data_IF_162790792869
#
_entry.id   IF_162790792869
#
_cell.length_a   1.000
_cell.length_b   1.000
_cell.length_c   1.000
_cell.angle_alpha   90.00
_cell.angle_beta   90.00
_cell.angle_gamma   90.00
#
_symmetry.space_group_name_H-M   'P 1'
#
loop_
_entity.id
_entity.type
_entity.pdbx_description
1 polymer ?
#
# COMPACT_ATOMS: atom_id res chain seq x y z
N UNK A 1 -36.19 -28.52 -33.74
CA UNK A 1 -37.09 -27.25 -32.57
C UNK A 1 -36.65 -25.72 -32.73
N UNK A 2 -36.95 -25.68 -33.99
CA UNK A 2 -38.10 -24.15 -34.06
C UNK A 2 -38.21 -23.44 -32.76
N UNK A 3 -38.26 -21.79 -32.78
CA UNK A 3 -37.93 -21.03 -34.32
C UNK A 3 -38.72 -19.45 -33.67
N UNK A 4 -37.88 -18.49 -34.63
CA UNK A 4 -38.54 -17.32 -34.08
C UNK A 4 -37.29 -16.23 -34.01
N UNK A 5 -37.14 -15.28 -34.83
CA UNK A 5 -37.11 -14.13 -36.10
C UNK A 5 -37.70 -13.15 -35.04
N UNK A 6 -37.58 -11.69 -35.68
CA UNK A 6 -37.18 -10.99 -36.60
C UNK A 6 -36.50 -9.77 -37.11
N UNK A 7 -36.05 -9.50 -37.53
CA UNK A 7 -35.09 -8.89 -38.72
C UNK A 7 -36.48 -7.19 -38.91
N UNK A 8 -36.11 -5.97 -38.70
CA UNK A 8 -36.67 -5.53 -40.22
C UNK A 8 -36.29 -4.14 -40.63
N UNK A 9 -34.69 -4.03 -41.46
CA UNK A 9 -34.56 -2.63 -41.63
C UNK A 9 -35.49 -2.87 -43.47
N UNK A 10 -35.67 -1.32 -43.69
CA UNK A 10 -36.74 -1.18 -45.05
C UNK A 10 -36.22 0.07 -45.43
N UNK A 11 -34.66 -0.05 -46.40
CA UNK A 11 -34.74 1.19 -47.40
C UNK A 11 -35.57 0.82 -48.33
N UNK A 12 -36.37 2.22 -48.85
CA UNK A 12 -36.97 2.70 -49.81
C UNK A 12 -36.35 3.62 -50.93
N UNK A 13 -36.31 2.94 -51.75
CA UNK A 13 -35.84 3.59 -53.33
C UNK A 13 -36.77 4.82 -54.23
N UNK A 14 -35.48 5.61 -54.88
CA UNK A 14 -36.70 6.09 -56.27
C UNK A 14 -36.49 7.84 -56.81
N UNK A 15 -35.76 7.99 -57.56
CA UNK A 15 -36.31 8.72 -58.63
C UNK A 15 -36.31 9.92 -59.18
N UNK A 16 -35.98 10.63 -59.79
CA UNK A 16 -36.80 11.69 -60.71
C UNK A 16 -35.69 13.04 -60.57
N UNK A 17 -34.25 13.24 -60.94
CA UNK A 17 -33.71 14.07 -62.37
C UNK A 17 -34.72 15.30 -62.68
N UNK A 18 -33.79 16.01 -62.56
CA UNK A 18 -34.31 17.46 -63.78
C UNK A 18 -34.69 18.54 -63.63
N UNK A 19 -33.90 19.90 -63.69
CA UNK A 19 -34.84 20.86 -64.11
C UNK A 19 -34.50 22.61 -63.64
N UNK A 20 -33.50 22.84 -64.19
CA UNK A 20 -33.48 24.67 -64.00
C UNK A 20 -34.20 25.55 -63.16
N UNK A 21 -33.50 26.56 -62.32
CA UNK A 21 -33.61 28.25 -62.88
C UNK A 21 -33.29 28.97 -61.69
N UNK A 22 -32.63 29.90 -62.10
CA UNK A 22 -32.12 31.33 -61.07
C UNK A 22 -33.24 31.67 -60.47
N UNK A 23 -32.89 32.34 -59.01
CA UNK A 23 -33.26 33.55 -58.74
C UNK A 23 -32.42 34.11 -57.75
N UNK A 24 -31.24 35.39 -57.75
CA UNK A 24 -31.39 36.17 -56.90
C UNK A 24 -31.56 37.04 -55.68
N UNK A 25 -31.51 36.96 -54.65
CA UNK A 25 -31.73 37.98 -53.52
C UNK A 25 -31.48 38.45 -52.41
N UNK A 26 -30.68 39.35 -52.42
CA UNK A 26 -29.66 39.38 -50.56
C UNK A 26 -30.05 39.56 -49.56
N UNK A 27 -29.33 39.08 -48.33
CA UNK A 27 -29.50 39.37 -47.13
C UNK A 27 -28.11 39.05 -46.71
N UNK A 28 -28.47 41.04 -46.16
CA UNK A 28 -27.23 41.10 -45.40
C UNK A 28 -27.18 40.62 -43.89
N UNK A 29 -25.94 39.94 -43.20
CA UNK A 29 -25.70 39.43 -42.23
C UNK A 29 -24.89 39.97 -41.20
N UNK A 30 -25.05 40.38 -40.12
CA UNK A 30 -24.68 41.62 -39.48
C UNK A 30 -23.27 41.24 -39.08
N UNK A 31 -22.43 41.97 -38.57
CA UNK A 31 -20.93 42.68 -38.16
C UNK A 31 -21.21 41.29 -36.60
N UNK A 32 -20.28 40.56 -36.62
CA UNK A 32 -20.10 39.82 -35.56
C UNK A 32 -18.51 40.32 -34.86
N UNK A 33 -18.69 41.08 -34.09
CA UNK A 33 -17.70 41.63 -32.86
C UNK A 33 -16.34 40.59 -32.54
N UNK A 34 -15.47 40.55 -33.13
CA UNK A 34 -14.33 38.85 -33.08
C UNK A 34 -14.07 39.94 -31.44
N UNK A 35 -14.30 38.70 -30.58
CA UNK A 35 -14.05 39.03 -28.98
C UNK A 35 -12.55 38.95 -29.21
N UNK A 36 -11.75 39.90 -29.15
CA UNK A 36 -10.05 39.48 -28.82
C UNK A 36 -9.93 38.31 -28.34
N UNK A 37 -9.53 37.20 -28.95
CA UNK A 37 -8.72 36.06 -28.18
C UNK A 37 -7.20 36.70 -27.73
N UNK A 38 -7.35 37.03 -26.66
CA UNK A 38 -6.46 37.60 -25.51
C UNK A 38 -5.12 36.65 -25.93
N UNK A 39 -4.32 36.77 -26.70
CA UNK A 39 -3.03 36.03 -26.55
C UNK A 39 -2.67 35.86 -25.90
N UNK A 40 -2.62 34.69 -24.98
CA UNK A 40 -1.75 34.23 -24.34
C UNK A 40 -0.43 34.11 -24.13
N UNK A 41 0.06 35.66 -23.81
CA UNK A 41 1.47 35.28 -23.49
C UNK A 41 2.34 33.93 -23.44
N UNK A 42 2.68 33.37 -24.12
CA UNK A 42 3.86 32.13 -23.71
C UNK A 42 5.37 32.72 -23.77
N UNK A 43 5.34 32.84 -22.26
CA UNK A 43 6.67 33.17 -22.00
C UNK A 43 7.95 31.29 -21.94
N UNK A 44 9.11 31.26 -22.92
CA UNK A 44 9.96 30.62 -22.72
C UNK A 44 9.80 29.56 -21.55
N UNK A 45 9.33 28.46 -21.15
CA UNK A 45 9.81 27.86 -20.04
C UNK A 45 10.83 26.06 -19.99
N UNK A 46 11.28 25.77 -19.13
CA UNK A 46 11.93 24.55 -19.59
C UNK A 46 11.20 23.83 -18.08
N UNK A 47 11.57 22.49 -18.18
CA UNK A 47 10.76 21.36 -17.24
C UNK A 47 11.90 20.60 -17.15
N UNK A 48 12.76 20.83 -16.04
CA UNK A 48 13.57 20.46 -15.47
C UNK A 48 13.47 19.29 -14.37
N UNK A 49 14.35 17.64 -14.37
CA UNK A 49 13.79 16.96 -13.32
C UNK A 49 14.90 16.90 -12.97
N UNK A 50 15.36 16.11 -11.34
CA UNK A 50 16.52 15.68 -10.54
C UNK A 50 16.51 14.82 -9.85
N UNK A 51 16.58 14.24 -9.40
CA UNK A 51 17.23 12.86 -8.25
C UNK A 51 17.93 12.83 -7.62
N UNK A 52 18.05 12.21 -6.31
CA UNK A 52 18.83 11.55 -5.45
C UNK A 52 18.47 10.52 -5.07
N UNK A 53 19.42 9.13 -4.88
CA UNK A 53 19.43 8.13 -4.44
C UNK A 53 20.04 7.81 -3.78
N UNK A 54 20.41 6.79 -2.74
CA UNK A 54 21.26 6.23 -1.73
C UNK A 54 20.66 4.98 -1.35
N UNK A 55 21.56 3.93 -1.06
CA UNK A 55 21.67 2.82 -0.31
C UNK A 55 22.00 3.05 0.63
N UNK A 56 20.99 2.28 1.62
CA UNK A 56 21.20 2.70 3.20
C UNK A 56 21.05 0.79 3.89
N UNK A 57 22.41 0.94 4.43
CA UNK A 57 22.40 -0.81 5.39
C UNK A 57 20.92 -0.28 6.29
N UNK A 58 20.53 -1.60 6.37
CA UNK A 58 19.66 -2.33 7.54
C UNK A 58 20.51 -2.64 9.05
N UNK A 59 19.82 -1.72 9.62
CA UNK A 59 20.83 -1.80 10.94
C UNK A 59 20.07 -2.48 12.08
N UNK A 60 18.96 -2.85 11.90
CA UNK A 60 17.64 -2.82 13.11
C UNK A 60 17.33 -4.50 12.64
N UNK A 61 17.10 -5.31 13.59
CA UNK A 61 16.49 -6.42 13.44
C UNK A 61 15.08 -6.35 13.85
N UNK A 62 14.30 -7.54 13.40
CA UNK A 62 12.61 -7.20 13.92
C UNK A 62 12.61 -8.64 14.60
N UNK A 63 12.84 -9.83 15.99
CA UNK A 63 12.34 -10.88 15.62
C UNK A 63 11.08 -10.93 16.52
N UNK A 64 10.42 -12.17 15.66
CA UNK A 64 8.77 -12.09 15.99
C UNK A 64 9.19 -13.37 16.81
N UNK A 65 8.51 -13.70 18.10
CA UNK A 65 8.09 -14.72 18.86
C UNK A 65 6.78 -14.64 18.85
N UNK A 66 6.33 -16.57 18.72
CA UNK A 66 4.54 -16.63 18.73
C UNK A 66 4.45 -18.20 20.19
N UNK A 67 3.11 -17.93 20.03
CA UNK A 67 2.72 -19.01 20.56
C UNK A 67 1.49 -19.16 20.36
N UNK A 68 1.16 -20.81 20.10
CA UNK A 68 0.53 -21.41 19.14
C UNK A 68 -0.68 -22.33 20.36
N UNK A 69 -1.44 -22.33 20.03
CA UNK A 69 -2.42 -23.02 21.66
C UNK A 69 -3.71 -23.52 20.83
N UNK A 70 -4.27 -24.65 21.32
CA UNK A 70 -5.33 -25.32 20.93
C UNK A 70 -5.92 -25.62 21.81
N UNK A 71 -7.84 -25.92 21.89
CA UNK A 71 -8.54 -26.13 23.31
C UNK A 71 -10.04 -26.79 22.50
N UNK A 72 -10.73 -27.43 22.91
CA UNK A 72 -12.04 -27.12 22.75
C UNK A 72 -12.54 -25.98 23.06
N UNK A 73 -12.05 -24.92 24.08
CA UNK A 73 -13.00 -24.07 24.63
C UNK A 73 -12.17 -22.85 24.16
N UNK A 74 -12.63 -21.88 23.78
CA UNK A 74 -12.13 -20.06 23.03
C UNK A 74 -11.73 -19.82 24.37
N UNK A 75 -12.39 -19.54 25.83
CA UNK A 75 -12.00 -19.11 27.05
C UNK A 75 -10.29 -19.53 26.88
N UNK A 76 -10.28 -20.82 27.01
CA UNK A 76 -8.87 -21.68 27.48
C UNK A 76 -8.04 -20.96 26.75
N UNK A 77 -8.25 -21.04 24.95
CA UNK A 77 -7.37 -20.40 24.47
C UNK A 77 -6.47 -19.31 24.55
N UNK A 78 -7.73 -18.41 24.68
CA UNK A 78 -7.63 -17.00 24.99
C UNK A 78 -6.82 -16.70 26.32
N UNK A 79 -6.82 -17.90 27.22
CA UNK A 79 -6.55 -17.88 28.59
C UNK A 79 -4.40 -18.00 28.90
N UNK A 80 -4.50 -19.58 28.20
CA UNK A 80 -3.28 -19.79 27.72
C UNK A 80 -2.47 -18.95 27.20
N UNK A 81 -3.07 -18.60 26.22
CA UNK A 81 -1.94 -17.31 25.41
C UNK A 81 -1.63 -16.12 25.73
N UNK A 82 -2.78 -15.44 26.93
CA UNK A 82 -2.55 -14.32 27.95
C UNK A 82 -1.06 -14.79 28.63
N UNK A 83 -1.49 -15.85 29.23
CA UNK A 83 -0.44 -16.59 30.17
C UNK A 83 0.99 -16.65 29.79
N UNK A 84 0.62 -17.16 29.01
CA UNK A 84 2.34 -17.17 27.85
C UNK A 84 2.61 -15.66 27.54
N UNK A 85 1.92 -14.79 26.90
CA UNK A 85 2.73 -13.88 26.30
C UNK A 85 3.04 -13.09 28.02
N UNK A 86 2.04 -12.78 28.68
CA UNK A 86 2.18 -12.31 30.18
C UNK A 86 4.01 -12.73 30.81
N UNK A 87 3.59 -13.78 30.76
CA UNK A 87 5.06 -14.48 31.13
C UNK A 87 6.41 -14.26 30.37
N UNK A 88 6.50 -14.65 29.24
CA UNK A 88 7.55 -13.61 28.46
C UNK A 88 7.76 -12.43 27.96
N UNK A 89 6.88 -11.53 28.17
CA UNK A 89 6.98 -9.97 28.09
C UNK A 89 7.42 -9.61 29.24
N UNK A 90 7.07 -10.33 30.84
CA UNK A 90 7.71 -10.01 31.89
C UNK A 90 9.46 -10.32 31.79
N UNK A 91 9.96 -11.12 31.17
CA UNK A 91 11.16 -11.54 30.95
C UNK A 91 11.82 -10.59 30.07
N UNK A 92 11.49 -10.21 29.12
CA UNK A 92 11.62 -9.71 27.77
C UNK A 92 11.67 -8.45 28.23
N UNK A 93 10.81 -7.20 28.88
CA UNK A 93 10.86 -6.10 28.92
C UNK A 93 11.92 -5.40 29.82
N UNK A 94 12.06 -3.95 29.60
CA UNK A 94 12.96 -3.46 30.31
C UNK A 94 14.58 -3.61 29.96
N UNK A 95 14.93 -4.96 28.99
CA UNK A 95 16.29 -4.56 28.49
C UNK A 95 16.72 -2.98 27.97
N UNK A 96 17.70 -2.91 28.15
CA UNK A 96 18.19 -1.58 27.64
C UNK A 96 18.72 -2.17 26.09
N UNK A 97 18.83 -1.14 24.84
CA UNK A 97 18.84 -0.93 23.56
C UNK A 97 17.61 -2.15 23.05
N UNK A 98 16.73 -3.21 23.61
CA UNK A 98 15.89 -3.51 23.13
C UNK A 98 14.48 -3.40 22.86
N UNK A 99 13.70 -2.96 22.26
CA UNK A 99 12.20 -2.52 22.28
C UNK A 99 11.04 -3.65 22.42
N UNK A 100 10.72 -3.67 23.09
CA UNK A 100 9.69 -5.13 23.08
C UNK A 100 8.10 -4.81 23.17
N UNK A 101 7.42 -5.37 22.53
CA UNK A 101 5.94 -5.41 22.41
C UNK A 101 4.84 -6.19 21.79
N UNK A 102 3.88 -6.13 22.34
CA UNK A 102 2.96 -6.81 21.66
C UNK A 102 3.03 -7.18 20.25
N UNK A 103 2.60 -8.30 19.34
CA UNK A 103 2.57 -8.28 18.03
C UNK A 103 1.02 -8.70 17.69
N UNK A 104 0.74 -9.71 17.05
CA UNK A 104 -0.80 -10.03 16.77
C UNK A 104 -1.21 -10.93 17.52
N UNK A 105 -2.45 -10.87 17.99
CA UNK A 105 -3.45 -11.37 18.81
C UNK A 105 -4.71 -12.11 18.31
N UNK A 106 -5.01 -13.19 18.54
CA UNK A 106 -6.01 -13.93 17.89
C UNK A 106 -6.73 -15.12 18.26
N UNK A 107 -7.76 -15.65 17.98
CA UNK A 107 -8.45 -16.51 18.55
C UNK A 107 -9.72 -16.83 17.26
N UNK A 108 -9.74 -18.26 16.96
CA UNK A 108 -10.23 -18.97 15.73
C UNK A 108 -10.92 -20.17 15.93
N UNK A 109 -11.78 -20.63 15.32
CA UNK A 109 -12.38 -22.07 15.40
C UNK A 109 -12.23 -22.69 13.97
N UNK A 110 -12.21 -23.72 14.49
CA UNK A 110 -11.49 -24.63 13.30
C UNK A 110 -13.23 -25.98 12.88
N UNK A 111 -13.67 -25.42 11.74
CA UNK A 111 -14.62 -26.80 11.72
C UNK A 111 -14.51 -27.96 11.19
N UNK A 112 -15.59 -28.77 11.76
CA UNK A 112 -15.48 -30.46 10.96
C UNK A 112 -16.25 -30.03 9.76
N UNK A 113 -16.49 -31.24 8.93
CA UNK A 113 -16.72 -31.83 8.01
C UNK A 113 -18.11 -31.06 7.80
N UNK A 114 -18.90 -31.28 8.88
CA UNK A 114 -20.57 -30.77 9.33
C UNK A 114 -20.75 -29.58 10.06
N UNK A 115 -19.65 -28.55 9.37
CA UNK A 115 -19.44 -27.07 9.60
C UNK A 115 -20.03 -26.87 11.16
N UNK A 116 -19.34 -27.90 11.95
CA UNK A 116 -19.37 -27.41 13.62
C UNK A 116 -18.29 -27.73 14.34
N UNK A 117 -18.49 -26.34 14.62
CA UNK A 117 -16.69 -26.33 15.67
C UNK A 117 -16.07 -27.35 16.13
N UNK A 118 -15.08 -27.61 16.13
CA UNK A 118 -14.29 -28.75 16.43
C UNK A 118 -13.28 -28.85 17.55
N UNK A 119 -12.79 -27.26 17.57
CA UNK A 119 -11.46 -27.02 17.88
C UNK A 119 -11.65 -25.80 17.69
N UNK A 120 -10.92 -24.81 19.08
CA UNK A 120 -10.16 -23.54 19.19
C UNK A 120 -8.82 -23.50 18.43
N UNK A 121 -8.51 -22.34 17.91
CA UNK A 121 -7.15 -22.18 18.15
C UNK A 121 -6.65 -20.83 17.89
N UNK A 122 -5.80 -20.17 18.21
CA UNK A 122 -4.86 -19.00 18.90
C UNK A 122 -3.49 -18.82 18.47
N UNK A 123 -3.61 -17.37 18.63
CA UNK A 123 -2.23 -17.29 18.11
C UNK A 123 -1.50 -16.03 19.10
N UNK A 124 -0.38 -16.14 19.79
CA UNK A 124 -0.27 -14.41 20.38
C UNK A 124 1.01 -13.97 19.73
N UNK A 125 1.91 -12.74 19.86
CA UNK A 125 2.96 -12.27 19.13
C UNK A 125 4.13 -11.95 20.33
N UNK A 126 4.65 -11.90 20.37
CA UNK A 126 5.97 -10.72 20.56
C UNK A 126 6.76 -10.24 19.93
N UNK A 127 7.09 -8.88 20.03
CA UNK A 127 8.09 -8.21 18.67
C UNK A 127 9.01 -8.10 19.66
N UNK A 128 10.38 -8.16 19.50
CA UNK A 128 11.44 -8.00 19.53
C UNK A 128 11.96 -6.71 18.40
N UNK A 129 12.34 -5.68 18.50
CA UNK A 129 12.80 -4.32 17.77
C UNK A 129 14.31 -3.84 18.31
N UNK A 130 16.15 -4.12 17.96
CA UNK A 130 17.03 -3.51 18.27
C UNK A 130 18.03 -3.61 16.81
N UNK A 131 18.85 -2.80 17.18
CA UNK A 131 20.04 -2.49 16.73
C UNK A 131 21.24 -3.30 17.14
N UNK A 132 20.97 -3.71 17.95
CA UNK A 132 22.34 -4.99 19.00
C UNK A 132 21.45 -6.36 18.43
N UNK A 133 22.15 -7.06 17.40
CA UNK A 133 21.07 -8.67 16.77
C UNK A 133 21.84 -9.45 17.90
N UNK A 134 22.90 -9.41 18.73
CA UNK A 134 23.28 -10.56 19.10
C UNK A 134 22.01 -10.69 20.39
N UNK A 135 22.40 -9.62 21.37
CA UNK A 135 21.42 -9.06 22.39
C UNK A 135 20.25 -9.57 22.27
N UNK A 136 19.59 -9.20 20.87
CA UNK A 136 18.41 -9.26 20.82
C UNK A 136 17.91 -10.83 20.66
N UNK A 137 18.76 -11.69 19.70
CA UNK A 137 18.78 -13.03 19.55
C UNK A 137 19.33 -13.85 20.92
N UNK A 138 19.63 -13.38 22.01
CA UNK A 138 20.38 -14.11 22.94
C UNK A 138 18.86 -14.16 24.14
N UNK A 139 18.26 -12.38 24.30
CA UNK A 139 17.14 -12.77 24.44
C UNK A 139 16.25 -13.43 24.19
N UNK A 140 15.85 -13.34 22.71
CA UNK A 140 14.68 -14.52 22.27
C UNK A 140 15.02 -16.24 22.71
N UNK A 141 16.87 -16.36 22.43
CA UNK A 141 16.55 -17.85 22.73
C UNK A 141 16.10 -18.03 24.14
N UNK A 142 16.56 -16.90 25.15
CA UNK A 142 15.78 -17.65 26.72
C UNK A 142 14.34 -17.88 26.97
N UNK A 143 13.27 -17.03 25.89
CA UNK A 143 11.93 -17.64 26.23
C UNK A 143 11.20 -18.19 24.74
N UNK A 144 12.60 -19.13 24.27
CA UNK A 144 12.13 -19.50 23.11
C UNK A 144 11.60 -21.33 23.14
N UNK A 145 11.51 -21.54 24.79
CA UNK A 145 10.72 -22.80 24.93
C UNK A 145 9.05 -22.52 25.58
N UNK A 146 8.75 -20.85 25.37
CA UNK A 146 7.38 -20.99 25.37
C UNK A 146 6.71 -20.30 24.26
N UNK A 147 7.86 -19.12 23.72
CA UNK A 147 7.48 -18.42 22.58
C UNK A 147 8.90 -18.72 21.46
N UNK A 148 8.89 -19.73 20.47
CA UNK A 148 9.44 -19.98 19.50
C UNK A 148 9.89 -18.66 18.41
N UNK A 149 10.81 -18.49 17.92
CA UNK A 149 11.42 -17.69 17.24
C UNK A 149 10.41 -17.93 15.58
N UNK A 150 9.40 -16.97 14.94
CA UNK A 150 8.49 -17.59 14.03
C UNK A 150 9.08 -16.60 12.94
N UNK A 151 9.82 -15.52 13.06
CA UNK A 151 9.84 -14.69 12.02
C UNK A 151 11.33 -13.77 12.37
N UNK A 152 12.18 -13.52 11.58
CA UNK A 152 13.38 -12.67 11.81
C UNK A 152 13.82 -11.86 10.61
N UNK A 153 13.53 -10.49 10.71
CA UNK A 153 13.85 -9.39 9.29
C UNK A 153 14.78 -8.17 9.97
N UNK A 154 15.41 -7.75 9.06
CA UNK A 154 16.14 -6.98 8.84
C UNK A 154 15.27 -5.44 8.22
N UNK A 155 15.85 -4.25 9.17
CA UNK A 155 14.86 -3.04 8.45
C UNK A 155 15.56 -1.97 8.76
N UNK A 156 15.48 -0.64 8.25
CA UNK A 156 15.90 0.65 8.66
C UNK A 156 15.09 1.46 9.69
N UNK A 157 15.44 1.76 10.70
CA UNK A 157 15.24 2.41 11.61
C UNK A 157 13.86 3.37 11.61
N UNK A 158 12.96 3.75 12.02
CA UNK A 158 12.46 5.09 11.07
C UNK A 158 12.57 6.39 11.60
N UNK A 159 13.99 6.20 12.06
CA UNK A 159 14.85 7.43 12.67
C UNK A 159 15.59 7.93 11.42
N UNK A 160 16.39 6.72 11.29
CA UNK A 160 17.37 6.80 10.40
C UNK A 160 16.77 6.97 8.94
N UNK A 161 15.65 6.48 8.90
CA UNK A 161 14.80 6.32 7.19
C UNK A 161 15.09 8.07 7.13
N UNK A 162 14.25 8.49 8.36
CA UNK A 162 13.68 10.21 8.38
C UNK A 162 14.86 10.97 7.68
N UNK A 163 15.95 10.51 8.67
CA UNK A 163 16.89 11.44 8.65
C UNK A 163 17.69 10.72 7.04
N UNK A 164 17.63 9.90 6.66
CA UNK A 164 18.58 9.97 5.01
C UNK A 164 17.66 10.86 4.02
N UNK A 165 16.07 10.97 4.79
CA UNK A 165 14.90 11.42 3.54
C UNK A 165 15.13 12.60 3.59
N UNK A 166 15.51 13.35 4.77
CA UNK A 166 15.57 14.66 4.80
C UNK A 166 17.33 15.01 4.00
N UNK A 167 18.52 13.99 4.25
CA UNK A 167 19.29 14.29 3.45
C UNK A 167 19.41 14.26 1.69
N UNK A 168 18.91 13.30 1.40
CA UNK A 168 18.37 12.98 -0.08
C UNK A 168 17.50 14.36 -0.82
N UNK A 169 16.18 15.06 -0.14
CA UNK A 169 15.49 15.45 -0.50
C UNK A 169 16.56 17.05 -0.20
N UNK A 170 17.76 17.53 -0.12
CA UNK A 170 18.37 18.72 0.15
C UNK A 170 19.19 17.96 -1.13
N UNK A 171 20.04 17.10 -1.05
CA UNK A 171 20.80 16.89 -2.95
C UNK A 171 19.92 16.93 -3.82
N UNK A 172 18.65 16.39 -3.82
CA UNK A 172 17.95 16.46 -5.04
C UNK A 172 17.28 17.95 -5.51
N UNK A 173 17.00 18.70 -4.58
CA UNK A 173 17.14 20.07 -4.66
C UNK A 173 18.38 21.20 -5.08
N UNK A 174 19.56 20.70 -4.88
CA UNK A 174 20.61 21.40 -5.20
C UNK A 174 20.78 20.93 -6.82
N UNK A 175 20.73 19.20 -6.94
CA UNK A 175 20.85 19.40 -8.06
C UNK A 175 19.76 19.36 -9.31
N UNK A 176 18.85 20.43 -8.74
CA UNK A 176 17.83 20.65 -9.45
C UNK A 176 18.14 21.81 -9.66
N UNK A 177 18.56 22.58 -9.14
CA UNK A 177 19.01 24.24 -9.18
C UNK A 177 20.28 24.20 -9.83
N UNK A 178 21.25 23.39 -9.84
CA UNK A 178 22.43 23.23 -10.91
C UNK A 178 22.03 22.84 -12.54
N UNK A 179 20.95 21.71 -12.14
CA UNK A 179 20.24 21.92 -13.97
C UNK A 179 19.93 23.15 -14.63
N UNK A 180 19.33 24.07 -13.82
CA UNK A 180 18.80 25.08 -13.67
C UNK A 180 19.75 26.41 -14.32
N UNK A 181 20.98 25.96 -14.12
CA UNK A 181 21.74 26.84 -14.21
C UNK A 181 23.03 26.62 -15.46
N UNK A 182 22.78 25.16 -15.53
CA UNK A 182 23.39 24.58 -17.08
C UNK A 182 22.50 24.75 -18.04
#
# INVERSE_FOLDING_TARGET
>A
MNLNFSVQARIFSLLASLGLALFALSATSPALAQGEVTAETKYPYASLRAEAVREVPRDTVRITLAADIRDSEQAEVAASLSRSADSVMKQVKGKEGIKVYSGNFQVWPMNDKDGRISEWRGRTEIILESTDFEAASKLAAQVSDRMPIVNLDFFVAPQERARHEAELLQEAATAFRDRAAD
#
